data_IF_479578264461
#
_entry.id   IF_479578264461
#
_cell.length_a   1.000
_cell.length_b   1.000
_cell.length_c   1.000
_cell.angle_alpha   90.00
_cell.angle_beta   90.00
_cell.angle_gamma   90.00
#
_symmetry.space_group_name_H-M   'P 1'
#
loop_
_entity.id
_entity.type
_entity.pdbx_description
1 polymer ?
#
# COMPACT_ATOMS: atom_id res chain seq x y z
N UNK A 1 9.93 6.47 2.35
CA UNK A 1 11.12 6.94 1.39
C UNK A 1 10.87 7.75 0.64
N UNK A 2 10.96 8.65 0.35
CA UNK A 2 10.24 10.38 -0.42
C UNK A 2 11.59 10.84 -1.25
N UNK A 3 11.45 10.84 -2.80
CA UNK A 3 12.12 11.67 -3.77
C UNK A 3 11.27 12.70 -4.15
N UNK A 4 12.10 13.59 -4.73
CA UNK A 4 11.45 14.56 -5.96
C UNK A 4 12.07 14.45 -7.10
N UNK A 5 11.06 14.35 -7.81
CA UNK A 5 11.51 14.62 -9.04
C UNK A 5 11.44 15.77 -10.19
N UNK A 6 12.45 16.03 -10.60
CA UNK A 6 12.96 17.41 -11.21
C UNK A 6 12.23 17.01 -12.56
N UNK A 7 11.44 17.74 -13.35
CA UNK A 7 11.08 17.67 -14.75
C UNK A 7 12.28 18.84 -15.36
N UNK A 8 13.06 18.55 -16.72
CA UNK A 8 13.62 19.72 -17.79
C UNK A 8 12.63 20.90 -18.10
N UNK A 9 11.51 21.19 -17.55
CA UNK A 9 10.45 21.86 -17.47
C UNK A 9 10.55 23.15 -16.46
N UNK A 10 11.01 22.85 -15.40
CA UNK A 10 11.25 23.60 -14.04
C UNK A 10 10.03 23.25 -13.31
N UNK A 11 9.25 22.05 -13.42
CA UNK A 11 8.48 21.56 -12.68
C UNK A 11 9.50 20.65 -11.35
N UNK A 12 8.43 20.81 -9.70
CA UNK A 12 8.87 19.28 -9.31
C UNK A 12 7.39 18.80 -8.78
N UNK A 13 8.02 17.27 -8.31
CA UNK A 13 6.77 16.47 -7.91
C UNK A 13 7.48 15.40 -7.09
N UNK A 14 7.41 15.93 -5.30
CA UNK A 14 7.72 15.22 -4.69
C UNK A 14 6.34 13.46 -4.30
N UNK A 15 7.36 12.38 -4.61
CA UNK A 15 6.99 11.28 -4.52
C UNK A 15 7.45 10.80 -3.16
N UNK A 16 6.43 9.17 -2.80
CA UNK A 16 6.35 8.33 -1.41
C UNK A 16 6.01 7.25 -1.74
N UNK A 17 7.14 6.45 -1.32
CA UNK A 17 6.27 4.66 -1.11
C UNK A 17 6.27 4.48 0.46
N UNK A 18 5.68 3.52 0.36
CA UNK A 18 5.34 2.73 1.65
C UNK A 18 5.97 1.49 1.62
N UNK A 19 6.92 1.52 2.43
CA UNK A 19 7.63 0.40 2.99
C UNK A 19 6.23 -0.90 3.01
N UNK A 20 6.89 -2.26 2.55
CA UNK A 20 6.16 -3.35 3.00
C UNK A 20 7.12 -4.70 3.58
N UNK A 21 6.61 -5.62 4.58
CA UNK A 21 7.30 -6.68 5.01
C UNK A 21 6.47 -8.01 4.61
N UNK A 22 6.61 -9.13 5.04
CA UNK A 22 5.59 -10.06 5.42
C UNK A 22 5.12 -10.00 6.53
N UNK A 23 3.70 -10.41 6.37
CA UNK A 23 2.76 -10.43 6.96
C UNK A 23 3.06 -11.56 8.33
N UNK A 24 2.41 -10.90 9.16
CA UNK A 24 2.46 -11.62 10.57
C UNK A 24 0.99 -12.80 10.16
N UNK A 25 0.62 -13.40 11.41
CA UNK A 25 -0.25 -14.53 11.20
C UNK A 25 -1.72 -14.43 11.50
N UNK A 26 -1.83 -12.71 11.68
CA UNK A 26 -3.27 -12.17 11.35
C UNK A 26 -3.42 -11.63 10.36
N UNK A 27 -2.70 -11.03 9.54
CA UNK A 27 -2.60 -10.65 8.15
C UNK A 27 -2.49 -11.51 7.34
N UNK A 28 -1.69 -12.59 7.76
CA UNK A 28 -1.29 -13.71 6.56
C UNK A 28 -2.74 -14.30 5.48
N UNK A 29 -4.09 -14.31 6.91
CA UNK A 29 -5.22 -14.73 6.60
C UNK A 29 -6.08 -14.02 4.99
N UNK A 30 -5.36 -12.35 5.16
CA UNK A 30 -6.00 -11.69 4.00
C UNK A 30 -4.67 -11.31 2.84
N UNK A 31 -3.82 -10.93 3.29
CA UNK A 31 -2.86 -10.76 2.08
C UNK A 31 -1.53 -11.70 2.87
N UNK A 32 -0.10 -11.65 1.56
CA UNK A 32 1.30 -12.35 2.28
C UNK A 32 2.07 -11.04 2.59
N UNK A 33 1.47 -9.80 2.41
CA UNK A 33 2.29 -8.47 2.57
C UNK A 33 1.32 -7.77 3.34
N UNK A 34 2.25 -7.30 4.48
CA UNK A 34 1.36 -5.68 5.20
C UNK A 34 2.51 -4.73 5.15
N UNK A 35 1.94 -2.96 5.68
CA UNK A 35 2.98 -2.39 6.04
C UNK A 35 3.76 -2.36 7.23
N UNK A 36 5.21 -1.74 7.16
CA UNK A 36 5.73 -1.55 8.14
C UNK A 36 5.28 -0.44 9.38
N UNK A 37 5.05 -1.07 10.24
CA UNK A 37 4.26 0.11 11.44
C UNK A 37 5.23 0.41 12.25
N UNK A 38 5.90 1.57 12.47
CA UNK A 38 6.63 1.87 13.53
C UNK A 38 5.73 2.73 14.60
N UNK A 39 6.24 1.87 15.89
CA UNK A 39 5.73 2.32 17.15
C UNK A 39 6.12 3.89 17.45
N UNK A 40 4.97 4.62 17.94
CA UNK A 40 4.85 5.95 18.28
C UNK A 40 6.33 6.51 19.19
N UNK A 41 7.11 5.94 19.69
CA UNK A 41 8.34 5.83 20.26
C UNK A 41 9.37 6.12 19.88
N UNK A 42 9.38 5.57 18.76
CA UNK A 42 10.50 4.82 17.86
C UNK A 42 10.35 6.39 16.31
N UNK A 43 9.20 7.04 16.33
CA UNK A 43 9.12 7.88 15.44
C UNK A 43 10.03 9.05 15.13
N UNK A 44 10.98 9.59 16.39
CA UNK A 44 11.76 10.30 16.34
C UNK A 44 12.88 10.23 15.89
N UNK A 45 13.75 8.63 16.22
CA UNK A 45 14.40 7.91 15.35
C UNK A 45 14.01 6.80 13.71
N UNK A 46 12.80 7.28 13.57
CA UNK A 46 12.34 7.06 12.35
C UNK A 46 12.52 8.35 11.05
N UNK A 47 12.28 9.87 11.49
CA UNK A 47 12.62 10.19 10.77
C UNK A 47 13.61 11.50 11.19
N UNK A 48 14.63 10.67 11.76
CA UNK A 48 15.97 11.73 12.02
C UNK A 48 16.44 11.32 10.97
N UNK A 49 16.50 11.59 9.32
CA UNK A 49 17.26 11.53 8.32
C UNK A 49 18.57 12.15 8.01
N UNK A 50 19.20 12.84 9.50
CA UNK A 50 20.24 14.36 9.30
C UNK A 50 21.43 12.96 10.06
N UNK A 51 21.32 12.32 11.47
CA UNK A 51 22.06 12.07 12.00
C UNK A 51 21.97 10.59 11.93
N UNK A 52 21.13 10.17 11.55
CA UNK A 52 20.77 8.02 11.20
C UNK A 52 21.10 7.78 10.11
N UNK A 53 21.45 6.59 9.82
CA UNK A 53 21.66 5.99 8.51
C UNK A 53 20.49 4.88 8.53
N UNK A 54 20.03 4.21 7.13
CA UNK A 54 19.43 3.32 7.12
C UNK A 54 19.35 1.75 8.38
N UNK A 55 20.96 1.56 8.10
CA UNK A 55 20.97 0.66 8.83
C UNK A 55 21.14 0.97 10.10
N UNK A 56 20.51 2.46 10.84
CA UNK A 56 20.91 2.49 12.38
C UNK A 56 19.14 2.50 12.68
N UNK A 57 18.29 2.20 11.62
CA UNK A 57 16.55 2.10 11.88
C UNK A 57 15.93 0.53 11.66
N UNK A 58 17.05 -0.36 11.00
CA UNK A 58 16.62 -1.30 10.28
C UNK A 58 16.17 -2.21 11.16
N UNK A 59 16.11 -2.25 12.76
CA UNK A 59 15.46 -3.26 13.28
C UNK A 59 13.91 -2.72 13.66
N UNK A 60 14.04 -1.38 13.40
CA UNK A 60 12.42 -1.26 13.42
C UNK A 60 11.38 -2.02 12.13
N UNK A 61 12.18 -2.73 10.85
CA UNK A 61 11.68 -3.23 9.88
C UNK A 61 11.19 -4.40 10.21
N UNK A 62 10.53 -4.68 11.01
CA UNK A 62 9.69 -5.68 11.42
C UNK A 62 8.34 -5.89 11.05
N UNK A 63 7.38 -7.04 11.15
CA UNK A 63 6.04 -6.82 11.31
C UNK A 63 5.16 -6.29 12.32
N UNK A 64 4.29 -6.01 12.55
CA UNK A 64 3.81 -5.40 13.80
C UNK A 64 3.32 -6.85 14.59
N UNK A 65 3.19 -6.01 15.82
CA UNK A 65 2.76 -7.29 16.78
C UNK A 65 1.66 -7.52 16.51
N UNK A 66 0.92 -9.19 17.36
CA UNK A 66 -0.05 -9.85 16.95
C UNK A 66 -1.32 -8.94 18.00
N UNK A 67 -2.09 -9.16 17.51
CA UNK A 67 -3.34 -8.60 17.78
C UNK A 67 -2.75 -6.68 17.74
N UNK A 68 -2.40 -6.13 16.97
CA UNK A 68 -2.17 -4.81 17.04
C UNK A 68 -2.91 -4.39 16.15
N UNK A 69 -3.77 -5.05 14.44
CA UNK A 69 -5.08 -4.74 13.68
C UNK A 69 -5.80 -5.64 13.84
N UNK A 70 -7.06 -4.96 13.98
CA UNK A 70 -8.51 -6.13 13.56
C UNK A 70 -8.82 -5.67 12.35
N UNK A 71 -9.19 -6.58 11.60
CA UNK A 71 -9.32 -6.95 10.46
C UNK A 71 -11.20 -7.41 10.39
N UNK A 72 -11.72 -5.84 9.75
CA UNK A 72 -13.35 -5.93 9.53
C UNK A 72 -13.81 -5.64 8.25
N UNK A 73 -14.10 -6.45 7.42
CA UNK A 73 -15.08 -6.70 6.43
C UNK A 73 -15.37 -5.21 5.85
N UNK A 74 -15.77 -4.54 4.63
CA UNK A 74 -15.97 -3.37 3.96
C UNK A 74 -16.47 -4.14 2.65
N UNK A 75 -17.66 -3.43 1.88
CA UNK A 75 -18.65 -3.00 0.97
C UNK A 75 -17.16 -3.46 -0.04
N UNK A 76 -17.50 -4.57 -1.49
CA UNK A 76 -16.95 -3.92 -2.45
C UNK A 76 -17.14 -2.71 -3.00
N UNK A 77 -18.03 -1.74 -2.61
CA UNK A 77 -18.05 -0.15 -3.20
C UNK A 77 -16.45 0.57 -3.10
N UNK A 78 -15.52 0.08 -2.10
CA UNK A 78 -14.03 0.77 -2.23
C UNK A 78 -13.46 0.22 -3.15
N UNK A 79 -14.21 -1.14 -4.03
CA UNK A 79 -13.19 -1.08 -5.36
C UNK A 79 -12.82 -0.26 -6.54
N UNK A 80 -13.79 0.43 -6.18
CA UNK A 80 -13.79 1.90 -7.18
C UNK A 80 -13.23 3.10 -6.95
N UNK A 81 -12.21 3.42 -7.26
CA UNK A 81 -11.41 4.54 -6.73
C UNK A 81 -12.53 6.26 -6.91
N UNK A 82 -13.12 6.52 -7.78
CA UNK A 82 -14.42 7.45 -7.74
C UNK A 82 -15.12 7.54 -6.45
N UNK A 83 -15.13 6.32 -5.74
CA UNK A 83 -16.27 6.63 -4.40
C UNK A 83 -15.37 6.67 -3.07
N UNK A 84 -15.13 8.15 -2.51
CA UNK A 84 -15.02 8.41 -1.81
C UNK A 84 -15.25 8.98 -0.02
N UNK A 85 -16.91 8.28 -0.22
CA UNK A 85 -17.40 9.20 0.89
C UNK A 85 -17.06 7.99 1.97
N UNK A 86 -17.63 8.15 3.02
CA UNK A 86 -17.88 7.23 4.53
C UNK A 86 -17.66 6.16 3.95
N UNK A 87 -18.86 6.06 3.15
CA UNK A 87 -19.67 4.49 3.12
C UNK A 87 -18.88 2.93 3.19
N UNK A 88 -17.58 3.48 2.43
CA UNK A 88 -16.63 2.58 1.99
C UNK A 88 -16.06 2.03 2.91
N UNK A 89 -15.90 2.60 4.07
CA UNK A 89 -15.38 2.11 5.47
C UNK A 89 -16.20 1.42 6.93
N UNK A 90 -17.68 1.84 5.99
CA UNK A 90 -18.59 0.76 7.04
C UNK A 90 -18.72 -0.68 6.79
N UNK A 91 -18.86 -1.47 8.22
CA UNK A 91 -18.78 -2.71 8.30
C UNK A 91 -19.69 -3.78 7.23
N UNK A 92 -19.43 -3.86 6.72
CA UNK A 92 -19.88 -5.06 5.26
C UNK A 92 -20.45 -6.24 6.15
N UNK A 93 -20.87 -7.21 5.26
CA UNK A 93 -21.08 -8.66 5.32
C UNK A 93 -20.50 -9.79 4.31
N UNK A 94 -19.77 -10.47 5.09
CA UNK A 94 -18.52 -11.47 4.09
C UNK A 94 -19.82 -12.20 2.86
N UNK A 95 -20.22 -11.64 2.08
CA UNK A 95 -20.79 -12.52 1.21
C UNK A 95 -19.56 -13.88 0.81
N UNK A 96 -20.05 -14.66 0.04
CA UNK A 96 -19.54 -15.95 -0.77
C UNK A 96 -18.12 -15.25 -1.75
N UNK A 97 -17.53 -16.03 -1.59
CA UNK A 97 -16.00 -15.32 -2.30
C UNK A 97 -16.69 -15.00 -4.25
N UNK A 98 -16.70 -13.50 -4.53
CA UNK A 98 -16.66 -13.37 -5.78
C UNK A 98 -16.05 -14.51 -6.93
N UNK A 99 -16.27 -15.06 -7.61
CA UNK A 99 -15.91 -15.79 -8.49
C UNK A 99 -14.88 -14.81 -9.54
N UNK A 100 -14.09 -14.94 -9.65
CA UNK A 100 -12.61 -14.51 -10.05
C UNK A 100 -13.61 -13.98 -11.81
N UNK A 101 -13.90 -12.88 -12.01
CA UNK A 101 -14.27 -12.29 -13.52
C UNK A 101 -12.92 -12.19 -14.42
N UNK A 102 -12.51 -13.20 -15.06
CA UNK A 102 -11.47 -12.94 -16.20
C UNK A 102 -11.78 -11.64 -16.73
N UNK A 103 -11.63 -10.71 -16.17
CA UNK A 103 -11.21 -9.16 -17.27
C UNK A 103 -11.06 -9.81 -18.59
N UNK A 104 -11.63 -9.79 -19.61
CA UNK A 104 -11.05 -9.83 -21.08
C UNK A 104 -10.47 -8.65 -21.41
N UNK A 105 -9.63 -8.74 -21.80
CA UNK A 105 -8.22 -7.50 -22.43
C UNK A 105 -9.54 -7.41 -24.13
N UNK A 106 -9.89 -6.25 -24.12
CA UNK A 106 -10.21 -5.52 -25.22
C UNK A 106 -9.02 -5.75 -26.20
N UNK A 107 -9.66 -6.57 -27.71
CA UNK A 107 -8.47 -6.80 -28.40
C UNK A 107 -7.59 -5.89 -28.89
N UNK A 108 -6.24 -6.55 -28.65
CA UNK A 108 -5.37 -5.49 -29.56
C UNK A 108 -5.37 -5.06 -31.20
N UNK A 109 -5.22 -4.00 -31.11
CA UNK A 109 -5.55 -2.97 -32.11
C UNK A 109 -4.60 -3.38 -32.73
N UNK A 110 -4.21 -4.11 -34.18
CA UNK A 110 -2.80 -4.43 -34.64
C UNK A 110 -2.46 -2.97 -35.59
N UNK A 111 -2.79 -2.00 -34.82
CA UNK A 111 -2.46 -0.57 -35.49
C UNK A 111 -1.07 -0.01 -34.70
N UNK A 112 -1.22 -0.43 -33.67
CA UNK A 112 0.00 0.24 -32.46
C UNK A 112 1.53 -0.52 -33.15
N UNK A 113 2.08 0.18 -33.82
CA UNK A 113 3.66 0.08 -34.04
C UNK A 113 4.81 0.30 -32.90
N UNK A 114 4.88 -1.00 -32.32
CA UNK A 114 5.90 -0.68 -31.71
C UNK A 114 7.24 -0.05 -32.08
N UNK A 115 7.27 0.99 -31.40
CA UNK A 115 8.73 2.06 -31.63
C UNK A 115 9.40 1.83 -30.53
N UNK A 116 10.63 1.12 -30.70
CA UNK A 116 11.53 0.49 -29.90
C UNK A 116 11.86 -0.04 -28.85
#
# INVERSE_FOLDING_TARGET
LIETYAEPGGSEMDTGAILTINANADIAQIHDRMPVVIDPRDFARWLDCRTLEPRDVADLLRPAQLDFFEAIPVSDLVNKVANTGSEIQERGEIGPEPEKVKRQKPGADDSQMTLF
#
